data_IF_721211381024
#
_entry.id   IF_721211381024
#
_cell.length_a   1.000
_cell.length_b   1.000
_cell.length_c   1.000
_cell.angle_alpha   90.00
_cell.angle_beta   90.00
_cell.angle_gamma   90.00
#
_symmetry.space_group_name_H-M   'P 1'
#
loop_
_entity.id
_entity.type
_entity.pdbx_description
1 polymer ?
#
# COMPACT_ATOMS: atom_id res chain seq x y z
N UNK A 1 -9.96 -17.05 8.69
CA UNK A 1 -9.69 -17.76 10.17
C UNK A 1 -8.10 -18.47 10.07
N UNK A 2 -6.70 -17.68 10.57
CA UNK A 2 -5.67 -17.59 10.37
C UNK A 2 -4.72 -18.45 12.01
N UNK A 3 -5.75 -19.13 12.38
CA UNK A 3 -5.00 -19.48 13.50
C UNK A 3 -4.71 -21.18 13.18
N UNK A 4 -5.59 -21.88 12.13
CA UNK A 4 -5.03 -23.35 11.36
C UNK A 4 -3.74 -23.80 10.93
N UNK A 5 -3.17 -22.85 10.07
CA UNK A 5 -1.91 -23.15 9.80
C UNK A 5 -0.75 -22.74 10.95
N UNK A 6 -1.08 -22.14 11.68
CA UNK A 6 -0.09 -22.13 12.78
C UNK A 6 -0.27 -23.06 13.70
N UNK A 7 -1.29 -23.62 13.93
CA UNK A 7 -1.40 -24.85 14.71
C UNK A 7 -0.99 -26.07 14.30
N UNK A 8 -1.34 -26.18 12.64
CA UNK A 8 -0.12 -27.77 12.27
C UNK A 8 1.25 -27.07 12.07
N UNK A 9 1.51 -26.16 11.67
CA UNK A 9 3.11 -25.46 12.06
C UNK A 9 3.83 -26.24 13.20
N UNK A 10 3.03 -25.76 14.36
CA UNK A 10 3.21 -25.76 15.60
C UNK A 10 3.27 -27.36 16.14
N UNK A 11 2.61 -28.34 15.90
CA UNK A 11 2.38 -29.52 16.44
C UNK A 11 3.95 -30.46 14.93
N UNK A 12 3.80 -29.92 13.74
CA UNK A 12 5.10 -30.64 13.00
C UNK A 12 6.37 -30.26 13.60
N UNK A 13 6.27 -29.47 14.33
CA UNK A 13 7.65 -28.91 14.66
C UNK A 13 8.27 -28.72 16.40
N UNK A 14 7.04 -29.29 17.12
CA UNK A 14 7.06 -29.55 18.47
C UNK A 14 8.54 -30.84 18.43
N UNK A 15 8.66 -31.05 17.86
CA UNK A 15 9.96 -32.56 17.87
C UNK A 15 11.11 -32.25 17.73
N UNK A 16 11.25 -30.99 17.14
CA UNK A 16 12.94 -30.66 16.35
C UNK A 16 13.22 -29.81 17.52
N UNK A 17 14.45 -30.14 18.71
CA UNK A 17 15.03 -29.22 19.14
C UNK A 17 16.15 -28.11 18.74
N UNK A 18 15.27 -27.18 18.54
CA UNK A 18 15.51 -25.98 18.24
C UNK A 18 16.33 -25.18 19.26
N UNK A 19 17.06 -24.10 18.84
CA UNK A 19 17.89 -23.50 20.24
C UNK A 19 17.00 -22.10 20.37
N UNK A 20 16.79 -21.90 21.78
CA UNK A 20 16.16 -20.55 21.64
C UNK A 20 15.69 -19.78 21.10
N UNK A 21 17.45 -18.83 20.44
CA UNK A 21 17.69 -17.75 19.30
C UNK A 21 16.53 -18.52 18.28
N UNK A 22 16.32 -19.53 17.69
CA UNK A 22 16.17 -19.43 16.18
C UNK A 22 14.81 -19.82 16.81
N UNK A 23 14.23 -20.21 17.91
CA UNK A 23 12.65 -20.08 17.87
C UNK A 23 11.64 -18.60 18.02
N UNK A 24 12.85 -17.75 18.46
CA UNK A 24 12.11 -16.38 18.60
C UNK A 24 12.23 -15.80 17.22
N UNK A 25 13.22 -15.84 16.18
CA UNK A 25 13.30 -15.48 15.33
C UNK A 25 12.28 -15.99 14.26
N UNK A 26 11.99 -17.32 14.55
CA UNK A 26 10.62 -17.74 12.75
C UNK A 26 9.65 -17.51 14.09
N UNK A 27 9.00 -17.49 15.39
CA UNK A 27 7.83 -16.55 15.93
C UNK A 27 8.01 -15.28 15.07
N UNK A 28 8.76 -14.56 15.20
CA UNK A 28 9.14 -12.72 14.74
C UNK A 28 8.58 -13.52 12.99
N UNK A 29 9.35 -13.67 12.52
CA UNK A 29 8.52 -14.15 10.73
C UNK A 29 7.21 -14.69 10.56
N UNK A 30 7.13 -15.57 11.70
CA UNK A 30 5.65 -16.03 11.55
C UNK A 30 4.44 -14.64 11.79
N UNK A 31 5.12 -14.54 13.02
CA UNK A 31 3.95 -12.89 13.41
C UNK A 31 4.03 -11.79 11.80
N UNK A 32 4.94 -11.49 11.54
CA UNK A 32 4.93 -10.65 10.34
C UNK A 32 4.32 -11.45 9.34
N UNK A 33 4.41 -12.51 8.60
CA UNK A 33 4.17 -13.30 7.67
C UNK A 33 2.20 -13.04 8.00
N UNK A 34 2.01 -13.32 9.16
CA UNK A 34 0.25 -13.47 9.88
C UNK A 34 -0.24 -12.14 9.65
N UNK A 35 0.42 -10.92 9.62
CA UNK A 35 -0.27 -10.20 9.99
C UNK A 35 -0.22 -9.70 8.23
N UNK A 36 1.05 -9.87 7.46
CA UNK A 36 0.94 -9.11 6.51
C UNK A 36 -0.64 -10.34 5.32
N UNK A 37 -0.27 -11.63 5.51
CA UNK A 37 -1.81 -12.31 4.87
C UNK A 37 -2.61 -11.69 5.50
N UNK A 38 -3.53 -11.67 6.62
CA UNK A 38 -4.23 -10.64 7.52
C UNK A 38 -4.49 -9.37 6.14
N UNK A 39 -3.85 -8.67 6.30
CA UNK A 39 -3.80 -7.42 5.83
C UNK A 39 -4.51 -8.19 4.14
N UNK A 40 -3.15 -8.69 3.51
CA UNK A 40 -3.78 -9.28 1.85
C UNK A 40 -5.11 -9.38 1.41
N UNK A 41 -5.69 -10.64 2.60
CA UNK A 41 -6.63 -10.96 2.47
C UNK A 41 -7.67 -10.05 2.63
N UNK A 42 -7.86 -9.02 3.28
CA UNK A 42 -8.70 -7.75 3.29
C UNK A 42 -8.81 -6.80 2.36
N UNK A 43 -7.40 -6.71 1.40
CA UNK A 43 -6.99 -5.86 0.48
C UNK A 43 -7.67 -6.72 -1.06
N UNK A 44 -7.32 -8.25 -0.74
CA UNK A 44 -8.04 -8.76 -1.99
C UNK A 44 -9.06 -8.90 -2.76
N UNK A 45 -9.84 -8.49 -2.11
CA UNK A 45 -11.26 -8.51 -2.49
C UNK A 45 -11.26 -7.32 -3.80
N UNK A 46 -10.63 -5.97 -3.54
CA UNK A 46 -10.42 -4.84 -4.23
C UNK A 46 -9.61 -5.16 -5.50
N UNK A 47 -8.37 -6.38 -5.29
CA UNK A 47 -7.63 -6.70 -6.44
C UNK A 47 -8.55 -7.25 -7.69
N UNK A 48 -9.29 -8.19 -6.83
CA UNK A 48 -10.11 -8.85 -7.65
C UNK A 48 -10.85 -8.15 -8.43
N UNK A 49 -12.03 -7.67 -7.89
CA UNK A 49 -12.68 -6.75 -8.76
C UNK A 49 -12.17 -5.71 -9.91
N UNK A 50 -10.72 -5.13 -9.75
CA UNK A 50 -10.03 -4.64 -10.69
C UNK A 50 -10.01 -5.46 -11.60
N UNK A 51 -9.37 -6.62 -11.18
CA UNK A 51 -9.18 -8.19 -12.67
C UNK A 51 -10.43 -8.62 -13.53
N UNK A 52 -11.26 -8.72 -12.47
CA UNK A 52 -12.60 -8.69 -12.91
C UNK A 52 -13.57 -8.38 -13.97
N UNK A 53 -13.86 -7.32 -13.09
CA UNK A 53 -14.63 -6.44 -13.52
C UNK A 53 -14.05 -4.84 -14.82
N UNK A 54 -14.59 -5.06 -15.87
CA UNK A 54 -14.07 -4.30 -16.69
C UNK A 54 -14.51 -3.01 -16.75
N UNK A 55 -15.83 -2.50 -15.79
CA UNK A 55 -16.79 -1.76 -15.60
C UNK A 55 -15.82 -1.09 -14.59
N UNK A 56 -15.34 -1.93 -13.49
CA UNK A 56 -14.82 -0.98 -12.15
C UNK A 56 -14.01 -0.25 -12.70
N UNK A 57 -12.92 -0.74 -13.31
CA UNK A 57 -11.61 -0.70 -14.46
C UNK A 57 -11.67 0.73 -15.08
N UNK A 58 -13.19 0.68 -15.49
CA UNK A 58 -13.15 1.90 -16.61
C UNK A 58 -13.43 3.76 -15.45
N UNK A 59 -14.25 3.48 -13.97
CA UNK A 59 -14.61 3.74 -13.45
C UNK A 59 -13.52 4.80 -12.46
N UNK A 60 -12.66 3.81 -12.09
CA UNK A 60 -11.22 3.65 -11.55
C UNK A 60 -10.32 4.78 -12.03
N UNK A 61 -10.34 4.27 -13.52
CA UNK A 61 -9.83 5.33 -14.79
C UNK A 61 -10.24 6.47 -14.70
N UNK A 62 -10.90 6.58 -14.80
CA UNK A 62 -11.45 8.06 -14.57
C UNK A 62 -11.48 8.70 -14.03
N UNK A 63 -11.24 8.29 -12.58
CA UNK A 63 -11.38 8.73 -11.13
C UNK A 63 -9.36 9.25 -11.05
N UNK A 64 -8.99 8.47 -11.69
CA UNK A 64 -7.65 8.87 -11.10
C UNK A 64 -7.27 9.96 -12.44
N UNK A 65 -7.26 9.90 -13.66
CA UNK A 65 -7.23 10.71 -15.05
C UNK A 65 -7.57 12.11 -14.41
N UNK A 66 -9.12 12.22 -13.41
CA UNK A 66 -9.47 13.34 -12.59
C UNK A 66 -8.44 13.72 -12.14
N UNK A 67 -8.51 13.20 -10.79
CA UNK A 67 -7.21 13.17 -10.22
C UNK A 67 -6.04 13.65 -10.59
N UNK A 68 -5.46 13.31 -11.28
CA UNK A 68 -3.96 13.34 -11.93
C UNK A 68 -3.94 14.97 -12.56
N UNK A 69 -5.36 15.29 -13.41
CA UNK A 69 -5.53 16.22 -13.91
C UNK A 69 -5.70 17.42 -12.76
N UNK A 70 -6.20 17.49 -11.29
CA UNK A 70 -6.43 18.31 -10.72
C UNK A 70 -4.86 18.65 -9.88
N UNK A 71 -3.79 17.85 -9.86
CA UNK A 71 -2.57 17.49 -9.56
C UNK A 71 -1.67 18.83 -10.15
N UNK A 72 -2.03 17.69 -11.30
CA UNK A 72 -0.94 18.94 -12.42
C UNK A 72 -1.57 20.47 -12.34
N UNK A 73 -2.55 20.41 -12.77
CA UNK A 73 -3.09 21.93 -12.81
C UNK A 73 -3.16 23.05 -11.04
N UNK A 74 -2.67 22.42 -10.39
CA UNK A 74 -2.41 22.74 -9.48
C UNK A 74 -1.06 23.10 -8.80
N UNK A 75 -0.20 22.33 -9.90
CA UNK A 75 1.34 22.40 -9.50
C UNK A 75 1.26 23.49 -10.62
N UNK A 76 0.99 23.61 -11.83
CA UNK A 76 1.02 25.19 -12.88
C UNK A 76 0.40 26.40 -12.27
N UNK A 77 -0.65 26.36 -11.78
CA UNK A 77 -1.01 27.72 -10.72
C UNK A 77 -0.08 27.82 -9.83
N UNK A 78 0.79 27.21 -8.81
CA UNK A 78 1.56 27.63 -7.73
C UNK A 78 2.84 27.88 -8.76
N UNK A 79 3.20 27.76 -9.64
CA UNK A 79 4.47 28.50 -10.56
C UNK A 79 4.21 29.41 -11.29
N UNK A 80 3.05 29.86 -11.40
CA UNK A 80 2.79 30.63 -12.19
C UNK A 80 2.56 31.72 -11.28
N UNK A 81 1.98 31.72 -10.12
CA UNK A 81 1.72 32.67 -8.68
C UNK A 81 3.35 32.95 -8.12
N UNK A 82 4.28 31.89 -8.28
CA UNK A 82 5.92 32.43 -8.31
C UNK A 82 6.47 33.55 -9.01
N UNK A 83 6.26 32.75 -10.27
CA UNK A 83 6.52 34.08 -11.35
C UNK A 83 6.21 35.16 -11.46
N UNK A 84 4.99 35.39 -11.14
CA UNK A 84 4.45 36.82 -11.44
C UNK A 84 4.94 37.39 -9.84
N UNK A 85 5.14 36.68 -8.85
CA UNK A 85 5.89 37.49 -7.75
C UNK A 85 6.98 38.27 -7.85
N UNK A 86 8.24 37.11 -8.43
CA UNK A 86 9.31 37.41 -8.86
C UNK A 86 9.29 38.29 -10.54
N UNK A 87 8.68 39.15 -10.77
CA UNK A 87 8.37 39.98 -11.76
C UNK A 87 7.88 41.43 -11.19
N UNK A 88 7.08 41.30 -10.37
CA UNK A 88 6.73 42.38 -9.34
C UNK A 88 7.75 42.87 -8.55
N UNK A 89 8.40 41.85 -7.99
CA UNK A 89 9.63 42.35 -7.23
C UNK A 89 10.79 43.06 -8.21
N UNK A 90 11.16 42.64 -9.30
CA UNK A 90 12.11 43.42 -10.26
C UNK A 90 11.42 44.99 -10.65
N UNK A 91 10.31 44.75 -10.81
CA UNK A 91 9.92 46.52 -11.24
C UNK A 91 9.80 47.41 -10.30
N UNK A 92 10.23 47.23 -9.03
CA UNK A 92 10.08 47.94 -7.72
C UNK A 92 11.44 48.55 -7.55
N UNK A 93 12.72 47.53 -8.16
CA UNK A 93 13.66 47.96 -7.85
C UNK A 93 14.50 48.98 -9.02
#
# INVERSE_FOLDING_TARGET
MPFSIYLIYKIVTDNLIKSGERKEVESFINYILQSFIMYFNTALPFYIYILTSSSFRRGLKRIFIKFYSFITRKQIRSEQDESVRTMTIRHQC
#
